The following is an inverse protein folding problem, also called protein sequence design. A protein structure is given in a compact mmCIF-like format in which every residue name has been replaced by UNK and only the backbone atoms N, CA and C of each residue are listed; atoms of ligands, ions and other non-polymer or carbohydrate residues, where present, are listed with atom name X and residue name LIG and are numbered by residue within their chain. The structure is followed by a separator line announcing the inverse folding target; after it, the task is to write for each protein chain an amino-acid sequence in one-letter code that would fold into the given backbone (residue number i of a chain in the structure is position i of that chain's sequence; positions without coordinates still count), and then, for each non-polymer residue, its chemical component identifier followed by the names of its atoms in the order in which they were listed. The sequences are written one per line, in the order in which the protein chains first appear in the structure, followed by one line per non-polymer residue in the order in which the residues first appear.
data_IF_311768104087
#
_entry.id   IF_311768104087
#
_cell.length_a   1.000
_cell.length_b   1.000
_cell.length_c   1.000
_cell.angle_alpha   90.00
_cell.angle_beta   90.00
_cell.angle_gamma   90.00
#
_symmetry.space_group_name_H-M   'P 1'
#
loop_
_entity.id
_entity.type
_entity.pdbx_description
1 polymer ?
#
# COMPACT_ATOMS: atom_id res chain seq x y z
N UNK A 1 -2.15 15.12 19.21
CA UNK A 1 -3.72 15.56 19.04
C UNK A 1 -3.94 13.80 18.72
N UNK A 2 -4.74 12.99 19.41
CA UNK A 2 -5.55 11.77 19.40
C UNK A 2 -6.82 11.75 18.77
N UNK A 3 -7.29 10.75 17.79
CA UNK A 3 -8.17 10.68 17.01
C UNK A 3 -9.31 9.46 17.91
N UNK A 4 -10.22 9.49 18.64
CA UNK A 4 -11.06 8.79 19.05
C UNK A 4 -11.97 7.94 17.70
N UNK A 5 -11.44 6.81 16.84
CA UNK A 5 -12.26 5.73 16.40
C UNK A 5 -12.72 4.65 17.42
N UNK A 6 -14.28 4.66 17.85
CA UNK A 6 -14.95 3.96 18.70
C UNK A 6 -13.39 3.02 20.13
N UNK A 7 -13.21 4.14 21.09
CA UNK A 7 -12.71 3.61 22.34
C UNK A 7 -11.12 3.26 21.96
N UNK A 8 -9.99 3.61 20.66
CA UNK A 8 -9.18 3.01 20.64
C UNK A 8 -8.50 4.84 20.39
N UNK A 9 -7.07 5.03 20.81
CA UNK A 9 -6.79 6.15 20.92
C UNK A 9 -5.46 5.80 19.63
N UNK A 10 -5.71 6.51 18.68
CA UNK A 10 -4.82 5.84 17.29
C UNK A 10 -3.84 7.02 17.45
N UNK A 11 -2.21 6.86 17.29
CA UNK A 11 -1.44 7.84 17.31
C UNK A 11 -1.22 8.59 15.94
N UNK A 12 -1.50 9.57 15.91
CA UNK A 12 -0.40 10.45 14.73
C UNK A 12 0.48 9.62 14.06
N UNK A 13 0.44 8.91 13.04
CA UNK A 13 1.83 8.15 12.34
C UNK A 13 1.67 8.14 11.41
N UNK A 14 2.87 8.31 10.57
CA UNK A 14 3.56 8.92 9.66
C UNK A 14 3.03 7.32 8.46
N UNK A 15 2.52 7.46 7.20
CA UNK A 15 2.18 6.44 6.47
C UNK A 15 3.50 6.57 5.25
N UNK A 16 4.38 5.59 5.07
CA UNK A 16 5.66 5.42 4.07
C UNK A 16 4.95 4.36 2.81
N UNK A 17 4.76 4.65 2.00
CA UNK A 17 4.03 4.35 0.49
C UNK A 17 5.52 4.14 -0.42
N UNK A 18 5.96 2.34 -0.96
CA UNK A 18 6.70 2.33 -1.94
C UNK A 18 6.42 2.56 -3.15
N UNK A 19 6.67 3.84 -4.03
CA UNK A 19 6.12 3.81 -5.20
C UNK A 19 6.89 4.30 -6.41
N UNK A 20 7.88 3.89 -6.06
CA UNK A 20 8.99 3.90 -7.08
C UNK A 20 9.71 2.65 -7.97
N UNK A 21 9.06 1.38 -7.64
CA UNK A 21 9.61 0.47 -8.60
C UNK A 21 9.24 0.59 -10.21
N UNK A 22 9.71 0.02 -11.06
CA UNK A 22 9.10 -0.12 -12.65
C UNK A 22 8.04 -0.66 -12.82
N UNK A 23 7.58 -1.49 -12.03
CA UNK A 23 6.92 -2.58 -12.95
C UNK A 23 6.86 -3.37 -13.97
N UNK A 24 7.72 -3.79 -14.11
CA UNK A 24 8.15 -4.50 -15.12
C UNK A 24 7.06 -5.48 -15.76
N UNK A 25 6.22 -6.50 -14.88
CA UNK A 25 5.75 -7.43 -14.90
C UNK A 25 4.25 -7.20 -15.65
N UNK A 26 4.22 -6.06 -15.24
CA UNK A 26 2.41 -5.16 -16.00
C UNK A 26 3.25 -4.05 -16.98
N UNK A 27 4.04 -4.55 -18.01
CA UNK A 27 4.22 -3.88 -18.79
C UNK A 27 3.48 -2.92 -19.63
N UNK A 28 2.18 -3.50 -20.12
CA UNK A 28 1.36 -2.53 -20.71
C UNK A 28 0.78 -1.21 -20.32
N UNK A 29 0.77 -1.45 -18.93
CA UNK A 29 0.65 -0.22 -18.01
C UNK A 29 1.72 0.55 -17.53
N UNK A 30 2.41 0.36 -16.95
CA UNK A 30 3.44 0.60 -16.42
C UNK A 30 4.60 1.23 -18.01
N UNK A 31 4.61 1.24 -19.30
CA UNK A 31 4.96 1.88 -20.01
C UNK A 31 4.62 3.25 -20.18
N UNK A 32 3.29 3.53 -19.95
CA UNK A 32 2.49 4.96 -19.49
C UNK A 32 2.83 5.41 -18.46
N UNK A 33 2.36 4.51 -17.18
CA UNK A 33 2.60 5.49 -15.83
C UNK A 33 3.14 4.45 -15.19
N UNK A 34 3.26 4.83 -14.10
CA UNK A 34 3.68 4.18 -12.67
C UNK A 34 2.75 3.48 -12.02
N UNK A 35 3.10 2.06 -11.22
CA UNK A 35 2.59 1.00 -11.40
C UNK A 35 1.35 1.33 -9.96
N UNK A 36 1.74 2.59 -9.12
CA UNK A 36 0.97 3.31 -8.00
C UNK A 36 -0.14 3.71 -8.72
N UNK A 37 -0.24 4.55 -10.28
CA UNK A 37 -1.19 4.72 -10.99
C UNK A 37 -1.90 4.40 -11.95
N UNK A 38 -1.71 2.64 -11.75
CA UNK A 38 -2.74 2.23 -12.74
C UNK A 38 -4.17 2.14 -11.91
N UNK A 39 -5.24 2.42 -12.86
CA UNK A 39 -6.36 2.78 -12.40
C UNK A 39 -7.35 1.47 -11.62
N UNK A 40 -7.86 1.69 -10.76
CA UNK A 40 -8.62 0.98 -10.26
C UNK A 40 -10.03 1.22 -10.33
N UNK A 41 -11.28 1.02 -11.13
CA UNK A 41 -12.40 1.71 -11.14
C UNK A 41 -11.72 3.16 -11.66
N UNK A 42 -12.41 4.14 -10.96
CA UNK A 42 -12.12 5.86 -11.53
C UNK A 42 -11.40 5.81 -10.90
N UNK A 43 -10.34 5.88 -9.89
CA UNK A 43 -9.13 6.06 -8.98
C UNK A 43 -7.75 5.16 -9.26
N UNK A 44 -6.85 5.79 -9.27
CA UNK A 44 -5.84 4.66 -9.01
C UNK A 44 -5.54 4.01 -7.80
N UNK A 45 -4.85 3.25 -8.11
CA UNK A 45 -4.70 2.11 -6.80
C UNK A 45 -3.57 2.45 -5.73
N UNK A 46 -2.92 3.43 -5.63
CA UNK A 46 -2.33 4.82 -4.60
C UNK A 46 -3.55 5.25 -4.15
N UNK A 47 -4.50 5.61 -4.71
CA UNK A 47 -5.59 6.47 -3.97
C UNK A 47 -6.42 5.85 -3.06
N UNK A 48 -6.67 4.09 -3.70
CA UNK A 48 -7.33 3.38 -2.59
C UNK A 48 -6.87 3.13 -1.40
N UNK A 49 -5.07 3.16 -1.32
CA UNK A 49 -3.94 2.67 -0.71
C UNK A 49 -4.34 3.32 0.66
N UNK A 50 -4.07 5.35 0.04
CA UNK A 50 -4.14 6.17 0.70
C UNK A 50 -5.99 6.28 1.70
N UNK A 51 -6.67 5.83 1.15
CA UNK A 51 -7.70 6.24 1.60
C UNK A 51 -7.91 5.01 2.22
N UNK A 52 -7.63 3.68 2.39
CA UNK A 52 -7.27 2.84 3.29
C UNK A 52 -6.95 3.40 4.76
N UNK A 53 -5.63 3.77 4.65
CA UNK A 53 -5.02 4.54 6.14
C UNK A 53 -5.93 5.70 6.28
N UNK A 54 -6.36 6.46 5.22
CA UNK A 54 -7.23 7.74 6.00
C UNK A 54 -8.52 7.19 6.75
N UNK A 55 -8.86 6.41 6.31
CA UNK A 55 -10.54 5.59 7.13
C UNK A 55 -10.37 5.38 8.68
N UNK A 56 -8.84 5.04 9.08
CA UNK A 56 -8.25 4.79 10.18
C UNK A 56 -8.01 6.02 10.68
N UNK A 57 -7.87 7.04 10.33
CA UNK A 57 -7.31 8.67 10.51
C UNK A 57 -6.17 8.66 10.33
N UNK A 58 -5.39 7.92 9.61
CA UNK A 58 -3.73 8.19 9.32
C UNK A 58 -3.50 9.14 7.85
N UNK A 59 -3.17 10.04 8.30
CA UNK A 59 -3.67 11.06 6.98
C UNK A 59 -2.11 12.22 6.33
N UNK A 60 -1.14 11.25 7.35
CA UNK A 60 0.18 12.20 6.98
C UNK A 60 1.41 10.79 6.02
N UNK A 61 1.58 11.32 4.80
CA UNK A 61 1.92 10.29 3.78
C UNK A 61 3.41 10.59 3.32
N UNK A 62 3.75 9.57 3.44
CA UNK A 62 5.86 9.87 2.87
C UNK A 62 5.72 8.61 1.52
N UNK A 63 5.75 9.51 0.06
CA UNK A 63 5.64 8.17 -0.96
C UNK A 63 7.21 8.19 -0.82
N UNK A 64 7.63 7.71 -1.19
CA UNK A 64 9.14 7.26 -1.89
C UNK A 64 8.79 7.01 -3.49
N UNK A 65 9.23 8.20 -4.15
CA UNK A 65 9.38 8.54 -5.72
C UNK A 65 10.27 7.34 -6.09
N UNK A 66 10.44 7.34 -7.42
CA UNK A 66 11.27 6.55 -8.26
C UNK A 66 11.09 7.17 -9.51
N UNK A 67 10.78 5.62 -10.49
CA UNK A 67 10.38 5.75 -11.66
C UNK A 67 9.40 6.52 -12.00
N UNK A 68 8.87 7.29 -12.64
CA UNK A 68 7.89 8.38 -13.42
C UNK A 68 7.23 8.72 -12.08
N UNK A 69 8.29 8.93 -11.09
CA UNK A 69 7.55 10.30 -9.65
C UNK A 69 7.00 11.38 -10.13
N UNK A 70 7.47 11.84 -11.23
CA UNK A 70 6.87 13.44 -11.38
C UNK A 70 5.26 13.08 -12.06
N UNK A 71 4.89 12.23 -12.53
CA UNK A 71 3.34 11.63 -12.49
C UNK A 71 2.34 11.60 -11.32
N UNK A 72 2.97 10.93 -10.47
CA UNK A 72 2.65 10.79 -9.04
C UNK A 72 2.30 12.51 -8.56
N UNK A 73 3.72 12.96 -8.68
CA UNK A 73 3.62 14.71 -8.18
C UNK A 73 2.26 15.34 -8.78
N UNK A 74 2.30 15.05 -10.37
CA UNK A 74 1.18 15.96 -10.88
C UNK A 74 -0.15 15.63 -10.48
N UNK A 75 -0.48 14.42 -10.53
CA UNK A 75 -1.55 13.74 -10.20
C UNK A 75 -2.39 14.06 -8.66
N UNK A 76 -1.31 14.39 -7.90
CA UNK A 76 -2.05 15.45 -6.84
C UNK A 76 -1.80 16.75 -6.69
N UNK A 77 -0.81 17.56 -7.39
CA UNK A 77 -0.66 18.78 -7.63
C UNK A 77 -2.07 19.56 -8.14
N UNK A 78 -2.45 18.68 -9.07
CA UNK A 78 -3.92 18.86 -9.71
C UNK A 78 -4.52 17.86 -9.54
N UNK A 79 -4.98 17.65 -8.21
CA UNK A 79 -6.26 16.62 -7.74
C UNK A 79 -7.61 17.24 -7.95
N UNK A 80 -7.40 18.12 -7.70
CA UNK A 80 -9.28 19.04 -7.17
C UNK A 80 -9.41 19.22 -9.08
N UNK A 81 -8.51 19.52 -10.15
CA UNK A 81 -9.46 19.69 -11.35
C UNK A 81 -9.41 18.10 -11.82
N UNK A 82 -8.82 17.00 -11.48
CA UNK A 82 -9.07 15.78 -12.25
C UNK A 82 -10.00 15.38 -11.30
N UNK A 83 -10.17 15.89 -10.01
CA UNK A 83 -11.89 14.90 -9.36
C UNK A 83 -12.75 15.47 -9.59
N UNK A 84 -12.72 17.20 -10.05
CA UNK A 84 -14.17 18.57 -9.96
C UNK A 84 -14.16 18.71 -11.19
N UNK A 85 -15.52 19.36 -11.80
CA UNK A 85 -15.77 19.97 -13.13
C UNK A 85 -15.08 21.45 -12.39
N UNK A 86 -14.88 21.95 -13.25
CA UNK A 86 -14.29 23.52 -13.15
C UNK A 86 -14.20 24.17 -14.67
N UNK A 87 -14.16 25.74 -14.55
CA UNK A 87 -14.34 26.79 -15.80
C UNK A 87 -12.56 27.02 -15.31
N UNK A 88 -12.00 26.95 -16.27
CA UNK A 88 -10.89 28.23 -16.98
C UNK A 88 -11.14 29.19 -18.07
N UNK A 89 -10.71 30.06 -17.47
CA UNK A 89 -10.37 31.39 -17.92
C UNK A 89 -9.28 31.73 -18.89
N UNK A 90 -8.71 31.28 -19.72
CA UNK A 90 -7.55 31.22 -20.20
C UNK A 90 -6.89 32.70 -20.24
N UNK A 91 -7.30 33.75 -20.81
CA UNK A 91 -7.18 35.53 -20.85
C UNK A 91 -6.72 35.56 -19.35
N UNK A 92 -7.24 35.12 -18.20
CA UNK A 92 -7.46 35.96 -17.21
C UNK A 92 -6.55 35.04 -16.21
N UNK A 93 -6.10 33.95 -16.81
CA UNK A 93 -5.85 32.52 -15.62
C UNK A 93 -6.43 32.41 -14.43
N UNK A 94 -7.71 33.14 -14.72
CA UNK A 94 -8.85 32.71 -13.39
C UNK A 94 -9.75 31.48 -13.66
N UNK A 95 -9.69 30.60 -12.37
CA UNK A 95 -10.21 29.07 -12.47
C UNK A 95 -10.75 29.05 -10.98
N UNK A 96 -12.31 28.94 -11.74
CA UNK A 96 -13.23 29.00 -10.63
C UNK A 96 -13.58 27.25 -11.19
N UNK A 97 -13.92 26.64 -9.31
CA UNK A 97 -13.98 25.19 -9.64
C UNK A 97 -15.37 25.26 -8.83
N UNK A 98 -16.39 24.31 -9.96
CA UNK A 98 -17.53 23.85 -9.25
C UNK A 98 -17.74 23.39 -8.38
N UNK A 99 -17.55 23.08 -7.04
CA UNK A 99 -17.33 22.74 -6.15
C UNK A 99 -19.19 21.90 -5.65
N UNK A 100 -19.82 20.99 -6.28
CA UNK A 100 -21.15 20.50 -5.42
C UNK A 100 -20.60 19.43 -4.66
N UNK A 101 -19.97 19.23 -3.99
CA UNK A 101 -19.24 18.66 -2.51
C UNK A 101 -18.08 18.54 -2.43
N UNK A 102 -17.34 19.02 -0.74
CA UNK A 102 -16.41 19.09 -0.56
C UNK A 102 -16.03 17.48 -0.29
N UNK A 103 -15.71 16.60 -1.20
CA UNK A 103 -14.91 15.41 -0.87
C UNK A 103 -13.57 15.19 -1.02
N UNK A 104 -12.46 16.24 -1.37
CA UNK A 104 -11.02 16.39 -0.98
C UNK A 104 -10.60 15.42 0.19
N UNK A 105 -10.13 14.82 -0.15
CA UNK A 105 -9.18 14.39 1.08
C UNK A 105 -8.40 15.31 1.90
N UNK A 106 -8.10 15.59 3.14
CA UNK A 106 -7.23 16.01 4.03
C UNK A 106 -6.07 15.79 4.11
N UNK A 107 -5.11 15.46 3.25
CA UNK A 107 -3.87 14.67 3.45
C UNK A 107 -2.80 15.47 3.52
N UNK A 108 -2.00 15.09 4.43
CA UNK A 108 -0.91 15.83 4.01
C UNK A 108 0.30 14.72 3.29
N UNK A 109 0.87 15.16 2.49
CA UNK A 109 1.87 14.16 1.58
C UNK A 109 3.13 14.85 1.59
N UNK A 110 4.43 14.19 1.27
CA UNK A 110 5.57 14.55 1.49
C UNK A 110 6.17 13.42 0.50
N UNK A 111 6.71 14.15 -0.88
CA UNK A 111 7.00 13.73 -1.95
C UNK A 111 8.54 13.07 -1.72
N UNK A 112 9.44 12.22 -1.22
CA UNK A 112 10.61 12.19 -1.30
C UNK A 112 11.03 11.35 -2.62
N UNK A 113 12.15 11.91 -3.25
CA UNK A 113 12.70 11.33 -4.45
C UNK A 113 13.71 10.48 -3.40
N UNK A 114 13.30 9.11 -4.22
CA UNK A 114 14.43 7.92 -3.07
C UNK A 114 15.32 7.37 -3.72
N UNK A 115 14.89 8.13 -5.33
CA UNK A 115 15.99 7.69 -6.51
C UNK A 115 15.54 6.39 -7.84
N UNK A 116 16.17 6.48 -8.98
CA UNK A 116 15.11 5.73 -9.98
C UNK A 116 15.74 4.96 -9.90
N UNK A 117 16.87 4.57 -9.27
CA UNK A 117 17.36 2.34 -9.91
C UNK A 117 17.52 2.44 -7.93
N UNK A 118 16.94 2.73 -7.41
CA UNK A 118 16.73 2.57 -5.90
C UNK A 118 16.16 0.98 -5.19
N UNK A 119 16.43 0.32 -4.70
CA UNK A 119 16.05 -1.07 -3.88
C UNK A 119 15.29 -0.73 -3.16
N UNK A 120 14.05 -1.28 -2.70
CA UNK A 120 12.88 -1.28 -1.50
C UNK A 120 13.69 -0.38 -0.37
N UNK A 121 14.24 -1.33 0.32
CA UNK A 121 14.99 -1.37 1.80
C UNK A 121 15.94 0.35 1.64
N UNK A 122 16.65 0.40 0.33
CA UNK A 122 17.04 1.81 0.68
C UNK A 122 16.18 2.93 0.17
N UNK A 123 14.90 2.55 -0.08
CA UNK A 123 13.87 3.65 -0.07
C UNK A 123 13.39 4.22 1.21
N UNK A 124 13.28 2.60 1.74
CA UNK A 124 13.51 3.25 3.55
C UNK A 124 14.46 3.85 4.38
N UNK A 125 15.60 3.15 3.79
CA UNK A 125 16.42 4.13 4.53
C UNK A 125 16.66 5.64 4.11
N UNK A 126 16.21 5.85 2.91
CA UNK A 126 16.37 7.74 2.49
C UNK A 126 15.20 8.47 2.89
N UNK A 127 14.36 7.90 3.59
CA UNK A 127 13.12 8.66 4.21
C UNK A 127 13.24 9.08 5.70
N UNK A 128 14.13 8.40 6.39
CA UNK A 128 14.18 8.40 7.45
C UNK A 128 13.95 10.04 8.04
N UNK A 129 15.09 10.78 7.35
CA UNK A 129 14.66 12.38 7.77
C UNK A 129 13.08 13.15 7.85
N UNK A 130 12.32 12.51 7.25
CA UNK A 130 10.99 12.26 6.83
C UNK A 130 9.83 11.87 8.25
N UNK A 131 10.61 10.79 8.90
CA UNK A 131 10.15 10.08 9.70
C UNK A 131 10.42 11.20 11.03
N UNK A 132 11.45 11.55 11.53
CA UNK A 132 11.75 12.48 12.01
C UNK A 132 12.29 11.70 13.50
N UNK A 133 11.84 12.56 14.30
CA UNK A 133 11.57 11.41 15.85
C UNK A 133 10.65 10.37 16.24
N UNK A 134 9.81 9.94 15.28
CA UNK A 134 8.63 9.80 15.61
C UNK A 134 9.13 7.86 16.00
N UNK A 135 8.55 7.56 16.88
CA UNK A 135 9.13 6.54 17.80
C UNK A 135 8.69 4.90 16.21
N UNK A 136 7.27 5.01 15.52
CA UNK A 136 6.86 4.48 15.03
C UNK A 136 6.07 4.98 13.70
N UNK A 137 6.43 4.06 12.53
CA UNK A 137 5.50 4.51 11.41
C UNK A 137 4.89 3.11 10.53
N UNK A 138 4.09 3.35 9.44
CA UNK A 138 3.22 2.58 8.98
C UNK A 138 3.71 2.41 7.93
N UNK A 139 4.49 1.74 7.11
CA UNK A 139 4.68 1.19 5.74
C UNK A 139 3.94 -0.21 4.62
N UNK A 140 3.68 0.27 3.17
CA UNK A 140 3.32 -0.42 2.48
C UNK A 140 3.39 -0.09 1.22
N UNK A 141 3.31 -1.01 0.15
CA UNK A 141 3.72 -0.86 -0.99
C UNK A 141 2.52 -0.41 -2.11
N UNK A 142 2.99 -0.08 -2.81
CA UNK A 142 1.95 1.03 -3.67
C UNK A 142 1.13 -0.08 -5.06
N UNK A 143 1.41 -0.77 -4.58
CA UNK A 143 0.57 -1.72 -5.76
C UNK A 143 -0.52 -3.13 -4.96
N UNK A 144 -1.01 -3.43 -3.91
CA UNK A 144 -1.63 -3.85 -3.25
C UNK A 144 -3.09 -3.31 -2.31
N UNK A 145 -4.14 -3.85 -2.11
CA UNK A 145 -5.23 -3.33 -1.88
C UNK A 145 -6.13 -4.52 -1.07
N UNK A 146 -6.05 -4.09 0.34
CA UNK A 146 -7.06 -4.87 1.53
C UNK A 146 -7.98 -4.49 1.96
N UNK A 147 -8.63 -5.28 2.80
CA UNK A 147 -9.37 -4.58 4.02
C UNK A 147 -9.32 -5.31 5.16
N UNK A 148 -7.84 -4.79 5.64
CA UNK A 148 -6.76 -5.10 6.56
C UNK A 148 -7.61 -3.76 7.66
N UNK A 149 -7.57 -4.97 8.77
CA UNK A 149 -7.84 -3.78 10.43
C UNK A 149 -6.40 -3.27 10.69
N UNK A 150 -6.24 -2.16 10.47
CA UNK A 150 -4.94 -1.27 10.69
C UNK A 150 -4.99 -0.90 12.14
N UNK A 151 -6.22 -0.99 12.79
CA UNK A 151 -6.05 -0.61 14.21
C UNK A 151 -6.00 -1.52 15.07
N UNK A 152 -6.35 -3.38 14.11
CA UNK A 152 -6.12 -4.71 15.28
C UNK A 152 -4.30 -4.70 14.62
N UNK A 153 -4.09 -4.21 13.46
CA UNK A 153 -2.67 -4.58 13.37
C UNK A 153 -1.60 -3.81 14.01
N UNK A 154 -2.27 -2.63 14.32
CA UNK A 154 -1.54 -1.44 15.33
C UNK A 154 -1.55 -2.29 16.15
N UNK A 155 -2.24 -2.53 17.09
CA UNK A 155 -2.50 -3.10 18.51
C UNK A 155 -2.05 -4.54 18.36
N UNK A 156 -1.83 -5.32 17.43
CA UNK A 156 -0.80 -6.23 17.69
C UNK A 156 0.32 -6.22 18.01
N UNK A 157 0.83 -5.37 16.84
CA UNK A 157 2.20 -4.39 16.80
C UNK A 157 2.91 -4.48 18.17
N UNK A 158 1.85 -3.61 19.59
CA UNK A 158 2.20 -3.30 20.42
C UNK A 158 2.52 -4.29 21.30
N UNK A 159 1.67 -5.42 21.47
CA UNK A 159 1.42 -6.21 22.14
C UNK A 159 2.98 -7.16 22.06
N UNK A 160 2.96 -7.50 20.90
CA UNK A 160 4.13 -8.06 20.71
C UNK A 160 5.59 -7.01 20.84
N UNK A 161 5.86 -6.19 20.69
CA UNK A 161 6.78 -4.74 20.55
C UNK A 161 7.90 -5.66 19.88
N UNK A 162 8.03 -5.57 18.66
CA UNK A 162 8.92 -6.29 17.89
C UNK A 162 9.42 -4.99 16.88
N UNK A 163 10.72 -4.80 16.43
CA UNK A 163 11.03 -3.76 15.69
C UNK A 163 9.88 -3.78 14.54
N UNK A 164 9.74 -4.84 14.08
CA UNK A 164 8.59 -5.17 12.42
C UNK A 164 7.60 -5.88 12.95
N UNK A 165 6.40 -5.50 11.84
CA UNK A 165 4.90 -6.55 12.25
C UNK A 165 4.78 -6.54 10.35
N UNK A 166 4.43 -7.41 10.01
CA UNK A 166 4.20 -7.72 8.53
C UNK A 166 2.82 -8.07 8.77
N UNK A 167 2.44 -7.75 7.73
CA UNK A 167 0.78 -8.66 7.53
C UNK A 167 1.24 -9.77 6.55
N UNK A 168 0.96 -11.09 7.18
CA UNK A 168 0.88 -11.92 6.35
C UNK A 168 -0.55 -12.30 5.60
N UNK A 169 -0.50 -12.57 4.38
CA UNK A 169 -1.72 -13.40 4.05
C UNK A 169 -1.42 -14.38 3.35
N UNK A 170 -2.69 -15.07 2.68
CA UNK A 170 -2.79 -16.38 2.05
C UNK A 170 -3.58 -16.59 0.80
N UNK A 171 -2.64 -15.79 -0.33
CA UNK A 171 -3.22 -15.47 -1.85
C UNK A 171 -3.77 -17.16 -2.32
N UNK A 172 -4.47 -16.98 -3.32
CA UNK A 172 -4.55 -18.39 -4.00
C UNK A 172 -3.55 -18.82 -4.79
N UNK A 173 -3.43 -19.85 -5.31
CA UNK A 173 -2.20 -20.91 -6.01
C UNK A 173 -2.33 -19.92 -6.84
N UNK A 174 -1.56 -19.57 -7.93
CA UNK A 174 -1.89 -19.01 -10.11
C UNK A 174 -2.07 -20.45 -10.33
N UNK A 175 -1.32 -21.71 -9.53
CA UNK A 175 -1.50 -22.83 -10.47
C UNK A 175 -2.50 -23.64 -9.92
N UNK A 176 -2.83 -24.97 -10.44
CA UNK A 176 -3.95 -25.97 -9.95
C UNK A 176 -2.51 -27.06 -9.05
N UNK A 177 -2.74 -27.48 -7.88
CA UNK A 177 -2.30 -28.09 -7.24
C UNK A 177 -2.65 -29.77 -7.13
N UNK A 178 -1.55 -30.91 -7.26
CA UNK A 178 -1.67 -32.34 -7.37
C UNK A 178 -1.22 -32.87 -6.32
N UNK A 179 -2.09 -33.70 -5.58
CA UNK A 179 -1.51 -34.55 -4.58
C UNK A 179 -1.24 -35.75 -4.61
N UNK A 180 -0.46 -36.14 -5.21
CA UNK A 180 -0.11 -37.45 -5.82
C UNK A 180 0.80 -38.72 -5.28
N UNK A 181 0.41 -40.24 -5.35
CA UNK A 181 1.03 -40.88 -4.77
C UNK A 181 1.54 -42.02 -5.83
N UNK A 182 2.58 -42.40 -5.78
CA UNK A 182 3.47 -43.62 -6.70
C UNK A 182 3.32 -43.21 -8.13
N UNK A 183 3.40 -41.84 -8.00
CA UNK A 183 3.45 -41.05 -9.46
C UNK A 183 2.26 -41.00 -10.42
N UNK A 184 1.32 -41.56 -9.24
CA UNK A 184 -0.13 -41.68 -9.44
C UNK A 184 -0.49 -40.32 -9.07
N UNK A 185 -1.72 -39.22 -9.81
CA UNK A 185 -2.52 -38.11 -9.12
C UNK A 185 -3.47 -39.19 -7.98
N UNK A 186 -3.89 -38.42 -7.38
CA UNK A 186 -4.95 -38.62 -6.27
C UNK A 186 -6.10 -37.46 -5.88
N UNK A 187 -5.71 -36.05 -6.15
CA UNK A 187 -6.62 -35.11 -6.40
C UNK A 187 -5.51 -34.05 -7.05
N UNK A 188 -6.91 -33.73 -7.64
CA UNK A 188 -6.41 -32.12 -8.06
C UNK A 188 -7.06 -31.21 -7.94
N UNK A 189 -7.15 -30.29 -7.37
CA UNK A 189 -7.67 -28.85 -6.81
C UNK A 189 -7.08 -27.56 -7.72
N UNK A 190 -7.60 -26.79 -8.64
CA UNK A 190 -7.74 -25.54 -9.55
C UNK A 190 -7.27 -24.47 -8.57
N UNK A 191 -6.13 -23.74 -8.53
CA UNK A 191 -6.68 -22.52 -7.94
C UNK A 191 -6.30 -22.84 -6.04
N UNK A 192 -6.01 -23.79 -5.31
CA UNK A 192 -6.18 -23.68 -4.39
C UNK A 192 -5.84 -22.66 -3.32
N UNK A 193 -6.15 -22.44 -2.13
CA UNK A 193 -5.43 -20.65 -0.89
C UNK A 193 -4.53 -21.60 -0.68
N UNK A 194 -2.95 -20.90 -0.82
CA UNK A 194 -2.07 -21.11 0.09
C UNK A 194 -2.05 -21.48 1.25
N UNK A 195 -1.25 -22.74 1.69
CA UNK A 195 -1.41 -22.87 3.18
C UNK A 195 0.09 -22.34 3.63
N UNK A 196 0.99 -21.40 2.82
CA UNK A 196 1.96 -20.48 3.07
C UNK A 196 2.11 -19.21 3.61
N UNK A 197 2.24 -18.49 4.56
CA UNK A 197 1.80 -16.84 4.69
C UNK A 197 3.26 -16.37 3.99
N UNK A 198 2.33 -15.50 3.27
CA UNK A 198 2.68 -14.62 2.10
C UNK A 198 3.60 -13.19 2.76
N UNK A 199 4.44 -12.18 2.25
CA UNK A 199 4.74 -11.16 2.53
C UNK A 199 3.15 -10.11 2.15
N UNK A 200 2.02 -9.83 2.32
CA UNK A 200 0.78 -8.97 2.36
C UNK A 200 1.09 -7.39 1.99
N UNK A 201 2.40 -7.13 2.59
CA UNK A 201 2.58 -5.65 2.53
C UNK A 201 1.88 -5.24 4.16
N UNK A 202 1.10 -3.99 4.15
CA UNK A 202 1.13 -3.05 5.54
C UNK A 202 1.55 -3.71 6.62
N UNK A 203 2.78 -2.48 6.79
CA UNK A 203 3.66 -2.85 7.83
C UNK A 203 3.60 -2.10 8.98
N UNK A 204 3.45 -2.40 10.24
CA UNK A 204 4.09 -1.25 11.50
C UNK A 204 5.54 -1.37 11.76
N UNK A 205 6.45 -0.58 11.47
CA UNK A 205 7.81 -0.33 12.23
C UNK A 205 8.09 0.51 13.45
N UNK A 206 8.80 0.06 14.03
CA UNK A 206 9.77 0.91 14.77
C UNK A 206 10.45 1.65 14.14
N UNK A 207 11.56 2.86 14.63
CA UNK A 207 12.29 3.55 14.42
C UNK A 207 13.78 2.43 14.11
N UNK A 208 13.75 1.76 14.84
CA UNK A 208 14.46 0.76 14.96
C UNK A 208 15.24 0.02 13.76
N UNK A 209 14.21 -0.15 12.88
CA UNK A 209 14.19 -0.53 11.32
C UNK A 209 15.08 -0.18 10.86
N UNK A 210 15.46 1.14 10.80
CA UNK A 210 16.68 1.74 10.31
C UNK A 210 18.01 1.45 10.35
N UNK A 211 18.50 0.59 11.38
CA UNK A 211 19.43 0.13 11.52
C UNK A 211 19.78 -1.47 10.90
N UNK A 212 19.08 -1.42 10.14
CA UNK A 212 18.77 -2.77 9.18
C UNK A 212 18.88 -2.45 7.67
N UNK A 213 19.12 -1.07 7.77
CA UNK A 213 19.05 -0.66 6.11
C UNK A 213 19.65 0.40 5.92
N UNK A 214 20.62 0.38 4.34
CA UNK A 214 21.06 0.96 3.95
C UNK A 214 21.03 2.03 2.75
N UNK A 215 21.18 3.40 2.68
CA UNK A 215 20.85 4.20 1.95
C UNK A 215 21.88 4.04 0.93
N UNK A 216 22.13 2.99 0.30
CA UNK A 216 23.56 2.77 -0.66
C UNK A 216 22.80 2.61 -1.95
N UNK A 217 21.42 2.54 -2.09
CA UNK A 217 20.73 2.26 -3.53
C UNK A 217 20.70 0.87 -3.75
N UNK A 218 21.11 -0.40 -2.98
CA UNK A 218 21.44 -1.54 -3.27
C UNK A 218 20.38 -2.68 -2.16
N UNK A 219 20.01 -2.00 -1.16
CA UNK A 219 19.45 -2.95 -0.33
C UNK A 219 18.24 -3.08 -0.39
N UNK A 220 17.66 -4.12 -0.91
CA UNK A 220 16.28 -4.80 -1.07
C UNK A 220 16.01 -5.48 0.20
N UNK A 221 14.59 -4.90 0.77
CA UNK A 221 14.01 -4.57 1.83
C UNK A 221 13.49 -6.29 2.62
N UNK A 222 12.83 -6.91 1.67
CA UNK A 222 12.55 -8.43 1.56
C UNK A 222 13.33 -9.89 1.43
N UNK A 223 14.94 -8.87 1.53
CA UNK A 223 15.80 -9.91 1.44
C UNK A 223 16.26 -10.05 2.90
N UNK A 224 18.27 -9.18 2.93
CA UNK A 224 18.99 -9.22 4.21
C UNK A 224 18.06 -8.69 5.52
N UNK A 225 17.53 -7.64 4.83
CA UNK A 225 16.81 -6.75 6.16
C UNK A 225 15.74 -8.11 7.01
N UNK A 226 14.66 -8.49 6.27
CA UNK A 226 14.02 -9.20 6.76
C UNK A 226 14.18 -10.55 7.07
N UNK A 227 15.62 -11.30 6.10
CA UNK A 227 15.84 -12.54 7.45
C UNK A 227 16.78 -12.13 8.23
N UNK A 228 17.32 -10.93 8.50
CA UNK A 228 18.04 -10.54 9.91
C UNK A 228 17.38 -10.27 10.74
N UNK A 229 16.07 -9.21 10.57
CA UNK A 229 14.85 -9.48 11.71
C UNK A 229 14.61 -10.38 11.96
N UNK A 230 14.28 -11.62 11.08
CA UNK A 230 13.18 -12.58 11.49
C UNK A 230 14.58 -13.54 12.48
N UNK A 231 15.49 -13.53 11.86
CA UNK A 231 17.27 -14.53 12.81
C UNK A 231 16.78 -13.70 14.15
N UNK A 232 16.98 -12.37 14.61
CA UNK A 232 16.85 -12.04 15.74
C UNK A 232 15.59 -11.94 16.55
N UNK A 233 14.63 -12.48 16.11
CA UNK A 233 13.50 -12.41 16.68
C UNK A 233 12.53 -11.00 16.67
N UNK A 234 13.00 -9.95 15.77
CA UNK A 234 12.36 -9.08 15.66
C UNK A 234 10.99 -8.56 14.74
N UNK A 235 11.07 -9.85 13.86
CA UNK A 235 9.95 -9.86 12.83
C UNK A 235 8.53 -10.42 13.33
N UNK A 236 7.20 -10.09 13.40
CA UNK A 236 6.05 -10.22 13.76
C UNK A 236 4.93 -10.54 12.67
N UNK A 237 4.17 -11.42 12.72
CA UNK A 237 3.38 -11.76 11.51
C UNK A 237 1.88 -11.65 12.16
N UNK A 238 1.14 -10.32 11.40
CA UNK A 238 -0.26 -10.14 11.96
C UNK A 238 -0.86 -11.08 10.54
N UNK A 239 -2.05 -11.85 11.05
CA UNK A 239 -2.52 -12.71 10.33
C UNK A 239 -3.70 -12.51 9.45
N UNK A 240 -3.89 -11.95 8.23
CA UNK A 240 -5.01 -11.81 7.70
C UNK A 240 -5.59 -12.38 6.77
N UNK A 241 -6.96 -13.06 6.86
CA UNK A 241 -7.30 -13.86 5.98
C UNK A 241 -8.77 -13.19 5.04
N UNK A 242 -8.76 -12.59 5.04
CA UNK A 242 -9.84 -11.25 4.68
C UNK A 242 -9.22 -11.40 3.09
N UNK A 243 -9.80 -9.84 2.13
CA UNK A 243 -9.33 -9.96 0.98
C UNK A 243 -8.07 -9.55 0.77
N UNK A 244 -7.76 -9.87 0.01
CA UNK A 244 -6.20 -9.16 -0.43
C UNK A 244 -5.78 -9.23 -1.78
N UNK A 245 -5.24 -8.04 -2.60
CA UNK A 245 -5.15 -8.16 -3.83
C UNK A 245 -4.10 -7.53 -4.38
N UNK A 246 -2.83 -8.24 -4.68
CA UNK A 246 -1.75 -7.26 -5.20
C UNK A 246 -1.88 -7.25 -6.84
N UNK A 247 -1.49 -6.24 -7.64
CA UNK A 247 -1.76 -6.20 -8.74
C UNK A 247 -0.60 -5.89 -9.55
N UNK A 248 0.30 -7.24 -9.83
CA UNK A 248 1.13 -7.22 -10.45
C UNK A 248 1.36 -7.72 -12.18
N UNK A 249 -0.04 -8.25 -12.76
CA UNK A 249 0.14 -8.44 -14.38
C UNK A 249 -1.17 -7.92 -14.71
N UNK A 250 -1.42 -7.83 -15.67
CA UNK A 250 -2.53 -7.32 -16.10
C UNK A 250 -4.07 -7.81 -16.16
N UNK A 251 -3.61 -9.56 -15.65
CA UNK A 251 -4.71 -10.05 -15.35
C UNK A 251 -5.38 -10.11 -14.13
N UNK A 252 -4.57 -9.10 -13.30
CA UNK A 252 -4.47 -9.32 -11.68
C UNK A 252 -5.34 -7.80 -11.93
N UNK A 253 -5.12 -7.16 -12.63
CA UNK A 253 -5.71 -6.02 -13.01
C UNK A 253 -7.41 -5.85 -13.46
N UNK A 254 -7.45 -6.86 -14.50
CA UNK A 254 -8.48 -6.67 -15.22
C UNK A 254 -9.36 -7.57 -13.63
N UNK A 255 -8.54 -8.43 -12.87
CA UNK A 255 -9.65 -9.30 -12.17
C UNK A 255 -10.08 -8.47 -10.73
N UNK A 256 -8.77 -7.20 -10.81
CA UNK A 256 -9.96 -5.90 -9.66
C UNK A 256 -10.90 -5.35 -10.20
N UNK A 257 -10.52 -4.82 -11.58
CA UNK A 257 -11.43 -3.72 -12.06
C UNK A 257 -12.66 -4.87 -12.11
N UNK A 258 -13.10 -6.20 -12.38
CA UNK A 258 -14.16 -7.31 -12.61
C UNK A 258 -14.84 -6.86 -10.89
N UNK A 259 -14.13 -6.50 -9.98
CA UNK A 259 -14.64 -6.66 -8.49
C UNK A 259 -14.91 -5.38 -8.30
N UNK A 260 -14.56 -4.07 -8.78
CA UNK A 260 -14.99 -2.99 -8.88
C UNK A 260 -16.37 -2.89 -9.79
N UNK A 261 -16.68 -3.18 -10.96
CA UNK A 261 -17.01 -3.07 -11.26
C UNK A 261 -18.59 -3.52 -11.40
N UNK A 262 -18.83 -4.93 -10.54
CA UNK A 262 -19.61 -5.64 -10.08
C UNK A 262 -20.07 -5.24 -8.64
N UNK A 263 -19.83 -4.00 -8.15
CA UNK A 263 -20.09 -3.04 -6.85
C UNK A 263 -19.46 -4.20 -5.80
N UNK A 264 -18.94 -5.43 -5.96
CA UNK A 264 -18.14 -6.03 -4.88
C UNK A 264 -16.50 -5.55 -4.81
N UNK A 265 -16.14 -5.07 -3.41
CA UNK A 265 -15.44 -3.97 -3.50
C UNK A 265 -14.50 -3.92 -1.69
N UNK A 266 -14.40 -5.08 -1.59
CA UNK A 266 -14.26 -5.40 -0.27
C UNK A 266 -12.98 -4.56 0.59
N UNK A 267 -12.02 -3.99 -0.23
CA UNK A 267 -10.98 -2.91 0.30
C UNK A 267 -11.88 -1.60 0.39
N UNK A 268 -12.87 -1.38 -0.16
CA UNK A 268 -13.20 0.33 -0.05
C UNK A 268 -14.20 0.23 1.06
N UNK A 269 -13.90 -0.22 2.39
CA UNK A 269 -14.20 -0.26 3.48
C UNK A 269 -15.00 1.32 4.30
N UNK A 270 -14.58 2.31 3.41
CA UNK A 270 -15.21 3.47 3.94
C UNK A 270 -16.31 3.86 2.91
N UNK A 271 -16.63 2.86 2.03
CA UNK A 271 -17.73 2.91 1.58
C UNK A 271 -18.79 2.11 2.17
N UNK A 272 -18.70 1.13 3.08
CA UNK A 272 -19.46 0.44 4.00
C UNK A 272 -20.15 0.81 4.81
N UNK A 273 -21.57 1.10 4.72
CA UNK A 273 -22.53 1.54 5.70
C UNK A 273 -21.75 0.53 7.06
N UNK A 274 -21.68 1.75 7.67
CA UNK A 274 -21.86 1.16 9.16
C UNK A 274 -22.99 0.97 9.69
N UNK A 275 -23.15 -0.98 9.67
CA UNK A 275 -24.44 -1.03 10.12
C UNK A 275 -24.11 -1.33 11.70
N UNK A 276 -24.62 -0.19 12.39
CA UNK A 276 -24.42 -0.62 13.83
C UNK A 276 -26.19 -0.76 14.65
#
# INVERSE_FOLDING_TARGET
MILRIKNISIPIMKVVILCGGQGTRLREETEYRPKPLVMVGNRPMLWHIMKLYSHYGYNDFVLCLGYKGEMIKNYFLNYDELAHDFTLHLGSGKKEVLHHQNTTPRWSITFADTGQSCETGSRIARIRQYIGDDEEFMLTYGDAVADVNLADLYKFHQERGKTVTVTGVQPPSPFGVMATNEGLVKAFTEKPQSEDWTNGGFFVCNNKIFDYLSSDGTTVFEQEPLKRLASEGELAIYHHRNFWHCVDTFKHLEGLNAYYQKGNRPWMIWEQKQNS
#
